data_IF_570486426374
#
_entry.id   IF_570486426374
#
_cell.length_a   1.000
_cell.length_b   1.000
_cell.length_c   1.000
_cell.angle_alpha   90.00
_cell.angle_beta   90.00
_cell.angle_gamma   90.00
#
_symmetry.space_group_name_H-M   'P 1'
#
loop_
_entity.id
_entity.type
_entity.pdbx_description
1 polymer ?
#
# COMPACT_ATOMS: atom_id res chain seq x y z
N UNK A 1 16.37 25.78 -23.45
CA UNK A 1 16.64 24.93 -22.28
C UNK A 1 16.41 23.64 -22.47
N UNK A 2 17.71 23.26 -22.27
CA UNK A 2 18.02 21.12 -22.72
C UNK A 2 17.33 20.79 -22.14
N UNK A 3 16.50 19.74 -22.03
CA UNK A 3 16.19 18.97 -21.42
C UNK A 3 16.82 17.39 -21.24
N UNK A 4 17.81 17.61 -20.36
CA UNK A 4 18.83 16.51 -20.10
C UNK A 4 18.02 15.10 -19.72
N UNK A 5 18.22 14.27 -20.12
CA UNK A 5 17.47 13.16 -19.47
C UNK A 5 18.03 12.05 -18.90
N UNK A 6 19.33 12.17 -18.74
CA UNK A 6 20.59 11.51 -18.22
C UNK A 6 20.25 12.26 -16.33
N UNK A 7 20.08 13.41 -15.84
CA UNK A 7 19.83 13.89 -14.24
C UNK A 7 18.30 13.79 -14.02
N UNK A 8 17.28 13.03 -14.39
CA UNK A 8 16.17 12.80 -14.56
C UNK A 8 16.71 11.27 -13.23
N UNK A 9 17.41 10.64 -13.49
CA UNK A 9 17.03 9.05 -12.71
C UNK A 9 17.52 9.40 -11.15
N UNK A 10 18.33 10.72 -10.72
CA UNK A 10 19.13 10.42 -9.61
C UNK A 10 17.73 11.61 -8.33
N UNK A 11 17.44 12.47 -9.28
CA UNK A 11 16.39 12.89 -8.26
C UNK A 11 14.59 12.32 -8.39
N UNK A 12 14.50 11.55 -9.13
CA UNK A 12 13.24 10.94 -9.41
C UNK A 12 12.78 9.67 -8.58
N UNK A 13 12.76 9.64 -7.61
CA UNK A 13 12.78 8.18 -6.88
C UNK A 13 11.04 7.15 -6.77
N UNK A 14 10.23 8.03 -7.41
CA UNK A 14 9.33 7.48 -7.96
C UNK A 14 8.56 7.59 -9.60
N UNK A 15 9.74 6.96 -9.78
CA UNK A 15 9.78 6.59 -11.63
C UNK A 15 8.27 5.55 -11.91
N UNK A 16 8.27 4.23 -11.13
CA UNK A 16 7.53 3.62 -11.34
C UNK A 16 6.79 3.63 -9.48
N UNK A 17 5.19 2.91 -9.97
CA UNK A 17 4.42 2.98 -8.69
C UNK A 17 3.63 1.83 -9.04
N UNK A 18 3.75 0.74 -8.29
CA UNK A 18 2.85 -0.75 -8.07
C UNK A 18 1.38 -0.66 -6.51
N UNK A 19 0.93 -0.75 -7.19
CA UNK A 19 -0.28 -0.95 -5.94
C UNK A 19 -0.69 -2.81 -6.18
N UNK A 20 -0.62 -3.64 -4.89
CA UNK A 20 -1.28 -4.75 -4.88
C UNK A 20 -2.22 -4.81 -3.43
N UNK A 21 -3.39 -5.09 -4.01
CA UNK A 21 -4.74 -5.17 -3.25
C UNK A 21 -4.48 -6.53 -3.16
N UNK A 22 -4.87 -7.01 -1.73
CA UNK A 22 -4.94 -8.03 -1.03
C UNK A 22 -6.39 -8.15 -0.32
N UNK A 23 -6.97 -9.17 -0.16
CA UNK A 23 -8.08 -9.02 0.95
C UNK A 23 -7.92 -9.62 2.47
N UNK A 24 -6.91 -9.37 2.94
CA UNK A 24 -6.91 -9.72 4.48
C UNK A 24 -5.61 -9.12 4.52
N UNK A 25 -5.75 -8.06 6.15
CA UNK A 25 -4.28 -7.70 6.64
C UNK A 25 -3.48 -8.33 6.76
N UNK A 26 -3.75 -9.53 7.16
CA UNK A 26 -2.59 -10.75 7.38
C UNK A 26 -1.95 -10.90 5.89
N UNK A 27 -2.09 -10.89 4.56
CA UNK A 27 -1.82 -10.86 3.71
C UNK A 27 -0.93 -9.67 2.97
N UNK A 28 -0.85 -8.41 3.65
CA UNK A 28 0.00 -7.17 3.75
C UNK A 28 1.29 -8.21 4.39
N UNK A 29 0.94 -8.75 5.55
CA UNK A 29 2.71 -8.90 6.43
C UNK A 29 3.09 -10.33 5.64
N UNK A 30 2.39 -10.73 4.66
CA UNK A 30 2.52 -12.22 4.17
C UNK A 30 3.89 -11.73 2.68
N UNK A 31 2.92 -10.59 2.54
CA UNK A 31 3.86 -10.52 0.63
C UNK A 31 4.86 -9.77 1.17
N UNK A 32 4.90 -8.81 2.03
CA UNK A 32 6.06 -8.01 2.71
C UNK A 32 7.22 -9.08 2.75
N UNK A 33 7.32 -10.13 3.49
CA UNK A 33 8.06 -10.98 3.91
C UNK A 33 8.30 -11.99 2.92
N UNK A 34 7.61 -11.87 1.97
CA UNK A 34 7.81 -13.11 0.78
C UNK A 34 8.90 -11.75 -0.55
N UNK A 35 8.37 -10.80 -0.70
CA UNK A 35 9.38 -9.53 -1.06
C UNK A 35 10.98 -9.35 -0.40
N UNK A 36 10.85 -9.65 0.71
CA UNK A 36 12.25 -9.61 1.52
C UNK A 36 12.93 -11.08 0.83
N UNK A 37 12.98 -12.24 0.43
CA UNK A 37 13.01 -13.16 0.76
C UNK A 37 13.69 -13.51 -0.53
N UNK A 38 13.37 -12.21 -1.72
CA UNK A 38 13.54 -12.65 -3.10
C UNK A 38 15.05 -11.91 -3.37
N UNK A 39 15.70 -12.94 -3.46
CA UNK A 39 17.71 -12.61 -3.52
C UNK A 39 17.93 -10.91 -4.61
N UNK A 40 17.08 -10.91 -5.80
CA UNK A 40 17.27 -9.98 -7.07
C UNK A 40 15.89 -8.72 -6.38
N UNK A 41 15.34 -8.43 -5.15
CA UNK A 41 14.94 -7.08 -5.27
C UNK A 41 15.67 -6.37 -3.45
N UNK A 42 15.37 -5.46 -3.63
CA UNK A 42 15.90 -4.84 -2.18
C UNK A 42 15.28 -3.97 -1.72
N UNK A 43 14.97 -3.93 -0.58
CA UNK A 43 13.72 -3.03 0.53
C UNK A 43 14.73 -2.04 0.61
N UNK A 44 14.75 -0.74 0.43
CA UNK A 44 15.31 0.49 0.42
C UNK A 44 14.62 1.23 1.77
N UNK A 45 13.18 1.25 2.23
CA UNK A 45 12.01 2.00 2.92
C UNK A 45 11.61 0.99 3.05
N UNK A 46 10.52 1.29 4.34
CA UNK A 46 9.25 0.81 4.97
C UNK A 46 8.70 2.00 5.11
N UNK A 47 7.37 1.91 5.11
CA UNK A 47 6.54 2.70 5.99
C UNK A 47 5.34 2.31 6.36
N UNK A 48 5.01 2.13 7.48
CA UNK A 48 3.81 1.15 7.83
C UNK A 48 2.86 1.79 8.76
N UNK A 49 1.93 2.24 7.67
CA UNK A 49 0.97 3.17 8.39
C UNK A 49 -0.04 2.17 8.16
N UNK A 50 -0.27 0.88 7.98
CA UNK A 50 -1.30 -0.55 8.59
C UNK A 50 -1.33 -0.30 10.33
N UNK A 51 -0.01 -0.35 10.70
CA UNK A 51 -0.34 -0.11 12.49
C UNK A 51 -0.01 1.13 12.71
N UNK A 52 0.65 1.99 12.16
CA UNK A 52 0.69 3.75 12.72
C UNK A 52 -0.27 4.65 11.53
N UNK A 53 -1.50 4.48 11.30
CA UNK A 53 -1.97 5.13 10.45
C UNK A 53 -1.78 6.71 10.23
N UNK A 54 -1.79 7.19 9.30
CA UNK A 54 -1.88 9.23 9.41
C UNK A 54 -2.92 9.39 9.91
N UNK A 55 -3.17 11.05 10.55
CA UNK A 55 -3.97 11.35 11.39
C UNK A 55 -5.05 11.29 10.73
N UNK A 56 -5.10 11.84 9.44
CA UNK A 56 -6.17 11.54 8.31
C UNK A 56 -7.02 10.30 8.13
N UNK A 57 -6.44 9.10 8.97
CA UNK A 57 -6.98 7.68 8.84
C UNK A 57 -6.95 6.50 7.73
N UNK A 58 -6.01 7.21 7.05
CA UNK A 58 -5.16 6.57 5.95
C UNK A 58 -4.45 5.49 6.68
N UNK A 59 -4.69 4.13 5.88
CA UNK A 59 -3.46 3.48 5.94
C UNK A 59 -3.47 2.05 4.81
N UNK A 60 -1.90 1.68 4.74
CA UNK A 60 -1.43 1.60 3.40
C UNK A 60 0.03 0.71 3.77
N UNK A 61 0.96 -0.18 3.77
CA UNK A 61 2.00 -0.47 3.74
C UNK A 61 2.67 0.16 2.54
N UNK A 62 3.45 0.82 2.67
CA UNK A 62 4.60 1.75 1.49
C UNK A 62 6.28 1.00 1.71
N UNK A 63 6.33 0.54 0.60
CA UNK A 63 8.15 0.10 0.73
C UNK A 63 8.61 0.54 -0.69
N UNK A 64 9.65 1.25 -0.45
CA UNK A 64 10.43 1.49 -1.52
C UNK A 64 11.38 0.69 -2.03
N UNK A 65 11.22 0.04 -3.06
CA UNK A 65 11.99 -1.24 -3.52
C UNK A 65 12.99 -0.12 -4.46
N UNK A 66 14.36 -0.82 -4.98
CA UNK A 66 15.02 -1.58 -6.03
C UNK A 66 15.02 -3.13 -6.40
N UNK A 67 15.02 -2.88 -7.86
CA UNK A 67 14.51 -3.99 -8.61
C UNK A 67 15.12 -4.02 -9.95
N UNK A 68 15.95 -5.05 -10.72
CA UNK A 68 16.89 -4.97 -11.20
C UNK A 68 16.09 -4.93 -13.09
N UNK A 69 16.34 -4.37 -13.70
CA UNK A 69 15.56 -4.17 -15.11
C UNK A 69 16.68 -4.84 -16.15
N UNK A 70 16.26 -5.53 -16.59
CA UNK A 70 17.38 -6.07 -17.94
C UNK A 70 16.93 -5.06 -19.34
N UNK A 71 17.69 -4.44 -19.55
CA UNK A 71 17.75 -3.65 -20.59
C UNK A 71 18.44 -4.32 -22.05
N UNK A 72 18.75 -3.31 -23.31
CA UNK A 72 19.79 -4.12 -24.31
C UNK A 72 21.23 -3.60 -23.85
N UNK A 73 20.87 -2.26 -23.08
CA UNK A 73 22.24 -1.84 -22.36
C UNK A 73 23.19 -2.16 -21.38
N UNK A 74 22.36 -2.83 -20.93
CA UNK A 74 22.44 -3.72 -19.72
C UNK A 74 21.69 -4.04 -18.10
N UNK A 75 22.06 -4.39 -17.08
CA UNK A 75 20.84 -4.23 -15.96
C UNK A 75 20.99 -2.91 -15.57
N UNK A 76 19.67 -2.37 -15.25
CA UNK A 76 19.77 -1.09 -14.58
C UNK A 76 18.87 -1.62 -13.21
N UNK A 77 19.31 -1.00 -11.62
CA UNK A 77 18.14 -1.13 -10.33
C UNK A 77 17.35 0.26 -10.67
N UNK A 78 16.23 -0.03 -10.79
CA UNK A 78 15.07 0.97 -10.97
C UNK A 78 14.41 1.16 -9.69
N UNK A 79 13.83 2.25 -9.13
CA UNK A 79 13.74 2.56 -7.46
C UNK A 79 12.35 2.49 -7.94
N UNK A 80 11.39 1.63 -7.02
CA UNK A 80 9.87 1.23 -7.44
C UNK A 80 9.06 1.40 -5.80
N UNK A 81 8.12 2.31 -6.23
CA UNK A 81 7.08 2.52 -4.93
C UNK A 81 6.06 1.62 -4.83
N UNK A 82 5.75 0.50 -4.18
CA UNK A 82 4.67 -0.34 -3.91
C UNK A 82 4.15 -0.21 -2.74
N UNK A 83 3.06 0.33 -3.14
CA UNK A 83 2.00 0.22 -1.73
C UNK A 83 0.62 -0.94 -1.71
N UNK A 84 0.88 -1.40 -0.56
CA UNK A 84 -0.10 -2.87 -0.45
C UNK A 84 -1.11 -2.33 0.90
N UNK A 85 -2.45 -2.86 0.35
CA UNK A 85 -3.68 -2.55 0.52
C UNK A 85 -5.03 -3.81 0.78
N UNK A 86 -5.29 -3.66 1.79
CA UNK A 86 -6.60 -4.26 1.33
C UNK A 86 -7.43 -3.52 0.64
N UNK A 87 -8.73 -4.24 0.54
CA UNK A 87 -9.96 -4.07 -0.48
C UNK A 87 -10.35 -2.79 0.62
N UNK A 88 -10.43 -2.99 1.91
CA UNK A 88 -11.61 -1.83 2.15
C UNK A 88 -10.46 -0.75 2.43
N UNK A 89 -9.15 -0.61 2.67
CA UNK A 89 -8.16 0.24 2.68
C UNK A 89 -7.96 1.05 1.36
N UNK A 90 -8.12 0.41 0.29
CA UNK A 90 -8.00 1.07 -1.22
C UNK A 90 -9.36 1.48 -1.24
N UNK A 91 -10.31 1.20 -1.28
CA UNK A 91 -11.83 2.03 -0.79
C UNK A 91 -11.68 2.87 -0.66
N UNK A 92 -11.73 3.15 0.71
CA UNK A 92 -11.64 4.84 1.34
C UNK A 92 -10.45 5.33 1.25
N UNK A 93 -8.99 4.72 0.70
CA UNK A 93 -8.23 5.96 0.64
C UNK A 93 -8.26 6.29 -1.14
N UNK A 94 -9.11 6.06 -1.69
CA UNK A 94 -9.76 6.36 -3.62
C UNK A 94 -10.46 7.24 -3.15
N UNK A 95 -11.40 7.64 -2.17
CA UNK A 95 -12.14 8.03 -1.56
C UNK A 95 -11.87 9.78 -1.07
N UNK A 96 -10.49 9.80 -0.26
CA UNK A 96 -9.91 10.30 0.27
C UNK A 96 -9.20 11.40 -0.39
N UNK A 97 -8.41 10.37 -1.35
CA UNK A 97 -8.05 10.95 -2.60
C UNK A 97 -8.83 11.87 -3.29
N UNK A 98 -9.57 11.54 -3.86
CA UNK A 98 -10.81 11.96 -4.60
C UNK A 98 -10.90 13.76 -3.81
N UNK A 99 -11.33 13.70 -2.50
CA UNK A 99 -11.64 14.83 -1.50
C UNK A 99 -10.66 15.90 -1.86
N UNK A 100 -9.62 15.21 -1.35
CA UNK A 100 -7.92 16.25 -1.32
C UNK A 100 -7.90 16.53 -2.68
N UNK A 101 -8.08 16.24 -3.58
CA UNK A 101 -7.57 16.53 -4.98
C UNK A 101 -8.44 17.75 -5.17
N UNK A 102 -9.87 17.52 -5.40
CA UNK A 102 -11.35 18.81 -5.74
C UNK A 102 -10.75 19.92 -4.59
N UNK A 103 -10.42 21.31 -5.09
CA UNK A 103 -10.71 22.74 -4.54
C UNK A 103 -11.70 23.31 -3.61
N UNK A 104 -12.48 23.29 -4.27
CA UNK A 104 -13.86 23.71 -4.48
C UNK A 104 -14.89 22.71 -4.06
N UNK A 105 -14.70 21.96 -2.67
CA UNK A 105 -16.51 21.04 -2.49
C UNK A 105 -16.70 22.33 -1.06
N UNK A 106 -17.76 22.15 -1.24
CA UNK A 106 -18.85 22.74 0.16
C UNK A 106 -17.92 21.83 1.06
N UNK A 107 -18.06 22.34 2.54
CA UNK A 107 -18.00 22.00 3.46
C UNK A 107 -16.93 20.53 3.48
N UNK A 108 -16.04 21.06 2.99
CA UNK A 108 -14.60 20.02 2.86
C UNK A 108 -14.04 19.50 3.89
N UNK A 109 -14.22 20.34 5.18
CA UNK A 109 -13.79 20.28 6.41
C UNK A 109 -14.51 18.71 7.57
N UNK A 110 -15.66 19.36 6.74
CA UNK A 110 -16.76 18.19 7.57
C UNK A 110 -16.50 17.05 7.05
N UNK A 111 -16.27 17.11 5.47
CA UNK A 111 -16.22 15.42 4.30
C UNK A 111 -15.07 14.79 5.46
N UNK A 112 -14.01 15.53 5.51
CA UNK A 112 -12.95 15.59 5.62
C UNK A 112 -12.87 14.49 7.49
N UNK A 113 -13.60 15.12 8.20
CA UNK A 113 -13.79 14.66 9.61
C UNK A 113 -14.44 13.25 9.18
N UNK A 114 -15.38 13.01 8.99
CA UNK A 114 -16.52 11.97 8.41
C UNK A 114 -15.29 11.15 7.56
N UNK A 115 -14.81 11.07 6.94
CA UNK A 115 -13.77 10.56 6.02
C UNK A 115 -12.70 9.59 7.25
N UNK A 116 -12.36 10.15 8.70
CA UNK A 116 -11.88 9.84 9.57
C UNK A 116 -12.33 9.33 9.92
N UNK A 117 -13.43 9.35 10.78
CA UNK A 117 -14.30 8.45 10.86
C UNK A 117 -14.90 7.05 9.96
N UNK A 118 -14.77 7.29 9.27
CA UNK A 118 -15.15 6.11 8.15
C UNK A 118 -13.89 5.45 8.55
N UNK A 119 -12.83 5.77 8.47
CA UNK A 119 -11.77 4.99 8.36
C UNK A 119 -11.27 3.91 9.61
N UNK A 120 -11.45 4.55 10.21
CA UNK A 120 -11.98 3.95 11.84
C UNK A 120 -12.92 2.50 11.44
N UNK A 121 -13.97 2.47 11.11
CA UNK A 121 -15.38 1.64 10.45
C UNK A 121 -14.40 1.09 9.99
N UNK A 122 -13.64 1.23 8.32
CA UNK A 122 -13.09 0.07 7.76
C UNK A 122 -12.24 -0.65 8.44
N UNK A 123 -11.05 0.45 8.98
CA UNK A 123 -10.30 -0.85 9.57
C UNK A 123 -11.09 -1.87 10.50
N UNK A 124 -12.10 -1.88 11.42
CA UNK A 124 -13.14 -2.62 12.19
C UNK A 124 -12.99 -3.71 11.42
N UNK A 125 -14.35 -3.20 10.12
CA UNK A 125 -14.68 -4.45 9.06
C UNK A 125 -13.15 -5.24 8.57
N UNK A 126 -12.12 -4.58 8.37
CA UNK A 126 -11.18 -6.20 8.00
C UNK A 126 -10.63 -6.62 8.92
N UNK A 127 -10.82 -5.99 10.17
CA UNK A 127 -10.47 -6.78 11.52
C UNK A 127 -11.22 -7.96 11.77
N UNK A 128 -12.55 -7.98 12.26
CA UNK A 128 -13.73 -8.85 11.81
C UNK A 128 -13.86 -9.49 10.78
N UNK A 129 -13.12 -9.42 9.41
CA UNK A 129 -12.98 -10.28 8.39
C UNK A 129 -12.50 -11.39 8.07
N UNK A 130 -11.00 -10.62 8.63
CA UNK A 130 -9.74 -11.67 9.01
C UNK A 130 -10.34 -12.44 9.84
N UNK A 131 -10.81 -12.06 11.39
CA UNK A 131 -10.75 -13.17 12.51
C UNK A 131 -12.03 -14.03 11.85
N UNK A 132 -12.96 -13.82 10.98
CA UNK A 132 -13.78 -14.76 10.64
C UNK A 132 -13.02 -15.78 9.84
N UNK A 133 -12.35 -15.32 9.02
CA UNK A 133 -11.50 -16.41 7.74
C UNK A 133 -10.65 -17.16 9.22
N UNK A 134 -9.68 -16.43 9.81
CA UNK A 134 -9.16 -17.32 10.75
C UNK A 134 -10.18 -18.66 11.53
N UNK A 135 -11.35 -18.59 12.01
CA UNK A 135 -11.86 -19.38 12.81
C UNK A 135 -12.26 -20.53 11.79
N UNK A 136 -12.66 -20.16 9.80
CA UNK A 136 -13.03 -21.02 9.06
C UNK A 136 -11.96 -21.39 9.08
N UNK A 137 -10.42 -21.33 8.47
CA UNK A 137 -9.48 -21.90 9.04
C UNK A 137 -8.89 -22.83 10.19
N UNK A 138 -9.53 -23.15 11.26
CA UNK A 138 -8.91 -23.27 12.13
C UNK A 138 -9.81 -24.56 12.32
N UNK A 139 -11.16 -24.45 11.97
CA UNK A 139 -12.40 -25.72 11.92
C UNK A 139 -11.48 -26.65 10.66
N UNK A 140 -11.12 -26.54 9.73
CA UNK A 140 -10.84 -27.21 8.94
C UNK A 140 -9.35 -27.85 8.96
N UNK A 141 -8.38 -27.48 10.22
CA UNK A 141 -6.97 -28.09 10.53
C UNK A 141 -7.81 -29.08 11.25
N UNK A 142 -8.59 -28.80 12.16
CA UNK A 142 -9.17 -30.02 13.07
C UNK A 142 -9.53 -30.43 12.66
N UNK A 143 -10.67 -30.84 11.60
CA UNK A 143 -11.41 -31.78 11.16
C UNK A 143 -10.62 -32.83 9.92
N UNK A 144 -9.09 -32.59 10.05
CA UNK A 144 -7.94 -33.59 8.47
C UNK A 144 -7.36 -33.99 10.55
N UNK A 145 -6.97 -33.89 11.45
CA UNK A 145 -6.50 -34.53 12.48
C UNK A 145 -7.76 -35.57 12.94
#
# INVERSE_FOLDING_TARGET
MDFNFETLPQQMHDIAGIRIIVRFEDDIVAMERRLEKQPDIKVLQRKDYVTRPKSNGYRSLHLILAVPVYLAAGVKAVTVEMQIRTIAMNFWASLEHELSYKKNVQHQAELRQELVEKAQLVHQLDQDMNDIKNQIRSEESDSMS
#
